data_IF_050606175251
#
_entry.id   IF_050606175251
#
_cell.length_a   1.000
_cell.length_b   1.000
_cell.length_c   1.000
_cell.angle_alpha   90.00
_cell.angle_beta   90.00
_cell.angle_gamma   90.00
#
_symmetry.space_group_name_H-M   'P 1'
#
loop_
_entity.id
_entity.type
_entity.pdbx_description
1 polymer ?
#
# COMPACT_ATOMS: atom_id res chain seq x y z
N UNK A 1 25.38 3.36 -19.46
CA UNK A 1 26.33 2.74 -19.16
C UNK A 1 26.72 1.23 -20.21
N UNK A 2 27.69 0.98 -20.30
CA UNK A 2 28.13 -0.13 -20.96
C UNK A 2 28.83 -1.10 -20.00
N UNK A 3 28.58 -2.49 -20.11
CA UNK A 3 28.99 -3.51 -19.02
C UNK A 3 30.23 -3.43 -18.76
N UNK A 4 31.05 -3.35 -19.90
CA UNK A 4 32.72 -2.97 -19.42
C UNK A 4 33.22 -1.63 -18.56
N UNK A 5 32.09 -0.37 -18.92
CA UNK A 5 32.92 0.27 -17.56
C UNK A 5 31.99 -0.17 -16.57
N UNK A 6 30.93 -0.57 -15.99
CA UNK A 6 30.60 -0.92 -15.08
C UNK A 6 31.68 -2.28 -14.19
N UNK A 7 32.04 -3.02 -15.10
CA UNK A 7 33.24 -3.93 -14.36
C UNK A 7 34.15 -2.99 -13.93
N UNK A 8 34.84 -2.53 -14.78
CA UNK A 8 36.00 -1.51 -14.28
C UNK A 8 35.73 -0.82 -13.27
N UNK A 9 34.38 0.15 -13.23
CA UNK A 9 34.59 0.46 -12.44
C UNK A 9 34.52 0.14 -10.82
N UNK A 10 33.62 -1.28 -11.41
CA UNK A 10 33.24 -1.98 -9.98
C UNK A 10 34.41 -3.05 -9.52
N UNK A 11 35.45 -2.91 -10.38
CA UNK A 11 36.88 -3.69 -10.24
C UNK A 11 36.12 -5.39 -10.17
N UNK A 12 35.15 -5.51 -11.03
CA UNK A 12 35.02 -6.71 -11.54
C UNK A 12 35.47 -8.06 -12.70
N UNK A 13 35.81 -8.76 -12.74
CA UNK A 13 35.95 -9.70 -14.22
C UNK A 13 34.72 -9.26 -14.77
N UNK A 14 35.50 -8.98 -16.24
CA UNK A 14 33.65 -8.95 -17.25
C UNK A 14 33.03 -9.99 -17.56
N UNK A 15 33.58 -11.37 -17.30
CA UNK A 15 33.21 -12.38 -17.35
C UNK A 15 31.58 -12.46 -15.91
N UNK A 16 32.18 -12.00 -14.64
CA UNK A 16 31.38 -12.50 -13.50
C UNK A 16 30.34 -11.51 -13.59
N UNK A 17 30.96 -9.86 -14.37
CA UNK A 17 29.76 -8.99 -14.30
C UNK A 17 28.76 -9.43 -15.48
N UNK A 18 29.24 -9.87 -16.68
CA UNK A 18 28.39 -10.32 -17.60
C UNK A 18 27.04 -12.15 -16.76
N UNK A 19 27.61 -12.21 -16.41
CA UNK A 19 26.85 -13.49 -15.19
C UNK A 19 26.06 -12.55 -14.44
N UNK A 20 26.63 -11.51 -13.29
CA UNK A 20 25.45 -10.51 -12.64
C UNK A 20 24.49 -10.12 -13.60
N UNK A 21 24.64 -9.34 -14.57
CA UNK A 21 23.75 -8.87 -15.33
C UNK A 21 23.00 -9.49 -15.80
N UNK A 22 23.22 -10.89 -16.66
CA UNK A 22 22.43 -11.67 -17.00
C UNK A 22 21.03 -12.23 -15.74
N UNK A 23 21.86 -12.51 -14.47
CA UNK A 23 21.06 -13.01 -13.31
C UNK A 23 20.32 -11.91 -13.27
N UNK A 24 20.46 -10.55 -13.25
CA UNK A 24 19.54 -9.10 -13.09
C UNK A 24 18.67 -9.28 -13.48
N UNK A 25 18.79 -9.50 -14.64
CA UNK A 25 17.51 -8.91 -16.10
C UNK A 25 16.39 -9.86 -15.79
N UNK A 26 17.07 -11.62 -15.28
CA UNK A 26 16.08 -13.00 -14.98
C UNK A 26 15.44 -12.54 -14.15
N UNK A 27 16.07 -12.21 -12.67
CA UNK A 27 15.31 -11.69 -11.56
C UNK A 27 14.25 -10.55 -12.11
N UNK A 28 14.10 -10.00 -13.09
CA UNK A 28 13.25 -8.62 -13.45
C UNK A 28 11.91 -9.60 -15.00
N UNK A 29 12.75 -10.49 -15.04
CA UNK A 29 11.89 -11.32 -16.30
C UNK A 29 11.91 -10.08 -17.36
N UNK A 30 13.07 -9.56 -17.54
CA UNK A 30 13.08 -8.41 -18.17
C UNK A 30 14.07 -8.84 -19.45
N UNK A 31 14.44 -8.43 -20.91
CA UNK A 31 15.17 -8.85 -21.86
C UNK A 31 16.17 -8.05 -21.42
N UNK A 32 17.34 -8.30 -21.85
CA UNK A 32 18.68 -7.99 -21.15
C UNK A 32 19.14 -6.91 -22.84
N UNK A 33 19.02 -5.60 -22.57
CA UNK A 33 19.55 -4.66 -22.90
C UNK A 33 21.40 -5.01 -23.63
N UNK A 34 21.43 -3.76 -24.91
CA UNK A 34 22.94 -3.54 -25.13
C UNK A 34 23.54 -2.93 -24.39
N UNK A 35 22.96 -2.17 -23.88
CA UNK A 35 23.51 -0.46 -22.59
C UNK A 35 22.39 -0.73 -21.47
N UNK A 36 23.08 -1.04 -20.48
CA UNK A 36 22.73 -0.58 -19.12
C UNK A 36 21.89 0.81 -18.63
N UNK A 37 20.34 0.74 -18.27
CA UNK A 37 20.07 1.76 -18.07
C UNK A 37 20.58 1.84 -16.53
N UNK A 38 20.18 3.52 -15.90
CA UNK A 38 20.55 4.11 -14.88
C UNK A 38 20.49 3.43 -13.71
N UNK A 39 18.91 2.50 -13.77
CA UNK A 39 18.39 1.77 -12.51
C UNK A 39 19.16 0.81 -12.25
N UNK A 40 19.01 0.44 -13.39
CA UNK A 40 20.11 -1.56 -13.82
C UNK A 40 21.51 -1.03 -12.89
N UNK A 41 22.14 0.09 -13.19
CA UNK A 41 23.64 0.42 -12.76
C UNK A 41 23.40 0.38 -11.47
N UNK A 42 22.35 1.40 -10.85
CA UNK A 42 21.97 1.58 -9.43
C UNK A 42 22.17 0.29 -8.40
N UNK A 43 21.19 -0.49 -9.29
CA UNK A 43 20.54 -1.68 -8.45
C UNK A 43 21.91 -2.82 -8.88
N UNK A 44 22.81 -2.94 -9.67
CA UNK A 44 24.26 -4.17 -9.43
C UNK A 44 25.17 -3.26 -8.48
N UNK A 45 25.18 -1.75 -8.77
CA UNK A 45 26.27 -0.98 -8.01
C UNK A 45 26.09 -1.24 -5.88
N UNK A 46 24.66 -1.13 -5.91
CA UNK A 46 23.92 -1.53 -4.57
C UNK A 46 24.23 -3.28 -4.11
N UNK A 47 24.06 -4.21 -5.04
CA UNK A 47 24.10 -5.37 -5.09
C UNK A 47 26.17 -6.13 -4.73
N UNK A 48 27.18 -5.21 -5.31
CA UNK A 48 28.16 -5.63 -5.26
C UNK A 48 28.45 -4.93 -4.04
N UNK A 49 27.65 -3.50 -3.47
CA UNK A 49 28.20 -3.23 -1.65
C UNK A 49 27.96 -4.35 -1.00
N UNK A 50 26.75 -4.90 -0.90
CA UNK A 50 26.19 -6.14 0.22
C UNK A 50 27.31 -6.95 0.31
N UNK A 51 27.90 -7.26 -0.90
CA UNK A 51 28.26 -8.29 -1.12
C UNK A 51 29.50 -8.02 -0.34
N UNK A 52 30.62 -7.20 -0.62
CA UNK A 52 31.83 -6.59 -0.42
C UNK A 52 31.74 -6.16 0.98
N UNK A 53 30.42 -5.79 1.88
CA UNK A 53 30.75 -5.45 2.98
C UNK A 53 30.19 -6.66 3.87
N UNK A 54 30.24 -7.73 3.10
CA UNK A 54 30.06 -9.17 4.09
C UNK A 54 28.34 -9.06 4.75
N UNK A 55 27.63 -8.12 4.18
CA UNK A 55 26.21 -8.05 4.53
C UNK A 55 25.42 -8.93 4.39
N UNK A 56 25.51 -9.48 3.32
CA UNK A 56 25.13 -10.72 2.36
C UNK A 56 26.22 -11.93 1.65
N UNK A 57 25.91 -13.28 2.03
CA UNK A 57 26.96 -14.32 1.69
C UNK A 57 27.10 -14.19 0.35
N UNK A 58 25.78 -14.11 -0.64
CA UNK A 58 26.58 -13.97 -2.12
C UNK A 58 26.08 -13.18 -3.00
N UNK A 59 26.06 -12.74 -4.18
CA UNK A 59 25.31 -11.92 -5.51
C UNK A 59 24.44 -12.08 -5.87
N UNK A 60 23.61 -13.48 -6.06
CA UNK A 60 22.43 -13.49 -6.17
C UNK A 60 21.70 -13.16 -5.08
N UNK A 61 21.80 -13.07 -3.84
CA UNK A 61 21.30 -12.91 -2.51
C UNK A 61 20.99 -10.88 -2.42
N UNK A 62 22.19 -10.93 -2.15
CA UNK A 62 22.28 -9.39 -2.64
C UNK A 62 21.54 -9.02 -3.92
N UNK A 63 21.28 -9.32 -5.07
CA UNK A 63 20.56 -8.99 -5.99
C UNK A 63 19.11 -8.91 -5.64
N UNK A 64 18.26 -10.06 -5.31
CA UNK A 64 16.98 -10.33 -4.93
C UNK A 64 16.73 -9.01 -3.49
N UNK A 65 17.74 -8.88 -2.76
CA UNK A 65 17.62 -7.99 -2.04
C UNK A 65 17.01 -6.69 -2.17
N UNK A 66 18.18 -6.20 -2.98
CA UNK A 66 17.93 -4.70 -3.53
C UNK A 66 16.82 -4.75 -4.84
N UNK A 67 16.14 -6.08 -5.22
CA UNK A 67 14.63 -5.92 -6.17
C UNK A 67 13.67 -5.79 -5.45
N UNK A 68 14.07 -6.39 -3.95
CA UNK A 68 12.92 -6.33 -3.17
C UNK A 68 12.12 -8.00 -3.17
N UNK A 69 12.91 -8.69 -3.96
CA UNK A 69 12.51 -10.31 -4.08
C UNK A 69 12.98 -11.03 -2.55
N UNK A 70 13.07 -10.53 -1.61
CA UNK A 70 13.44 -11.57 -1.03
C UNK A 70 12.44 -11.62 0.44
N UNK A 71 11.91 -12.61 0.69
CA UNK A 71 10.98 -12.82 1.34
C UNK A 71 11.77 -12.67 3.08
N UNK A 72 12.04 -11.47 3.03
CA UNK A 72 12.50 -11.07 4.70
C UNK A 72 11.33 -11.96 4.97
N UNK A 73 11.48 -12.74 6.32
CA UNK A 73 10.38 -13.37 7.00
C UNK A 73 9.97 -11.88 7.95
N UNK A 74 9.05 -11.41 7.79
CA UNK A 74 8.32 -10.31 8.42
C UNK A 74 8.41 -10.85 10.06
N UNK A 75 9.74 -10.36 10.94
CA UNK A 75 9.61 -10.73 12.56
C UNK A 75 8.24 -10.97 12.78
N UNK A 76 7.76 -12.28 13.54
CA UNK A 76 5.91 -12.47 14.25
C UNK A 76 5.97 -10.71 14.85
N UNK A 77 6.49 -10.38 16.19
CA UNK A 77 6.68 -9.27 16.36
C UNK A 77 5.89 -8.21 15.97
N UNK A 78 6.60 -7.62 14.50
CA UNK A 78 5.84 -6.45 13.26
C UNK A 78 4.58 -7.03 13.12
N UNK A 79 4.40 -8.80 12.93
CA UNK A 79 3.19 -9.01 12.01
C UNK A 79 1.87 -8.37 13.50
N UNK A 80 2.09 -8.61 14.71
CA UNK A 80 1.61 -8.65 15.72
C UNK A 80 1.17 -6.98 15.78
N UNK A 81 2.06 -6.53 15.63
CA UNK A 81 1.96 -5.02 15.72
C UNK A 81 0.63 -4.63 14.82
N UNK A 82 0.99 -5.04 12.95
CA UNK A 82 0.35 -4.14 12.04
C UNK A 82 -1.11 -4.84 12.75
N UNK A 83 -0.97 -5.84 12.79
CA UNK A 83 -2.78 -7.08 13.21
C UNK A 83 -3.43 -6.23 14.03
N UNK A 84 -2.96 -5.30 15.17
CA UNK A 84 -3.45 -4.75 16.19
C UNK A 84 -3.47 -3.51 15.71
N UNK A 85 -2.91 -2.86 14.80
CA UNK A 85 -2.92 -1.34 14.39
C UNK A 85 -4.13 -1.63 13.55
N UNK A 86 -4.30 -2.83 12.61
CA UNK A 86 -5.84 -2.93 11.43
C UNK A 86 -6.78 -3.45 12.49
N UNK A 87 -6.81 -3.98 13.93
CA UNK A 87 -7.62 -4.00 14.86
C UNK A 87 -8.07 -2.26 14.80
N UNK A 88 -7.65 -1.87 15.36
CA UNK A 88 -7.79 -0.48 15.60
C UNK A 88 -8.43 0.54 14.68
N UNK A 89 -8.07 0.22 13.98
CA UNK A 89 -8.82 1.02 12.61
C UNK A 89 -9.94 0.49 12.50
N UNK A 90 -10.37 -0.80 12.03
CA UNK A 90 -11.56 -1.72 12.26
C UNK A 90 -12.59 -1.15 13.58
N UNK A 91 -11.67 -0.82 14.42
CA UNK A 91 -12.93 -0.48 15.51
C UNK A 91 -13.19 1.02 15.60
N UNK A 92 -12.66 2.49 14.68
CA UNK A 92 -12.95 3.21 14.62
C UNK A 92 -13.85 3.15 13.72
N UNK A 93 -13.76 2.53 12.52
CA UNK A 93 -15.00 3.18 11.44
C UNK A 93 -16.02 1.78 12.51
N UNK A 94 -15.97 0.92 12.70
CA UNK A 94 -17.57 0.82 13.27
C UNK A 94 -17.98 1.93 14.29
N UNK A 95 -17.33 2.42 15.08
CA UNK A 95 -17.31 3.95 15.73
C UNK A 95 -18.36 5.05 15.17
N UNK A 96 -17.51 5.14 13.92
CA UNK A 96 -17.62 6.24 13.24
C UNK A 96 -19.07 5.79 12.52
N UNK A 97 -19.65 4.62 11.99
CA UNK A 97 -20.70 4.50 11.32
C UNK A 97 -21.78 4.12 12.50
N UNK A 98 -21.34 3.66 13.73
CA UNK A 98 -22.44 3.82 14.91
C UNK A 98 -22.83 5.24 14.75
N UNK A 99 -21.88 6.31 15.14
CA UNK A 99 -22.45 7.86 15.02
C UNK A 99 -23.31 7.98 14.09
N UNK A 100 -22.38 8.15 12.74
CA UNK A 100 -23.17 8.45 11.40
C UNK A 100 -24.69 7.86 11.50
N UNK A 101 -24.67 6.60 12.10
CA UNK A 101 -26.59 6.37 11.89
C UNK A 101 -27.27 6.67 13.22
N UNK A 102 -26.37 7.03 14.27
CA UNK A 102 -27.12 8.00 15.34
C UNK A 102 -27.43 9.31 15.15
N UNK A 103 -26.83 9.75 13.89
CA UNK A 103 -27.33 11.84 13.55
C UNK A 103 -27.95 11.52 12.53
N UNK A 104 -28.19 10.13 11.41
CA UNK A 104 -28.98 10.00 10.53
C UNK A 104 -30.55 10.07 11.43
N UNK A 105 -30.26 8.64 12.07
CA UNK A 105 -31.90 8.90 12.87
C UNK A 105 -32.55 10.16 13.54
N UNK A 106 -31.18 10.96 13.99
CA UNK A 106 -31.72 12.07 15.07
C UNK A 106 -32.01 12.78 13.94
N UNK A 107 -31.71 13.26 13.19
CA UNK A 107 -32.07 13.92 11.65
C UNK A 107 -33.36 13.56 11.28
N UNK A 108 -33.69 12.21 11.19
CA UNK A 108 -34.98 11.69 10.74
C UNK A 108 -35.86 12.05 11.55
N UNK A 109 -36.18 12.11 13.08
CA UNK A 109 -36.79 12.20 13.74
C UNK A 109 -37.26 13.80 13.91
N UNK A 110 -36.12 14.94 13.84
CA UNK A 110 -36.33 16.23 13.59
C UNK A 110 -37.36 16.69 12.18
N UNK A 111 -36.59 15.77 11.16
CA UNK A 111 -37.52 15.96 9.97
C UNK A 111 -39.37 15.75 10.74
N UNK A 112 -39.55 14.62 10.98
CA UNK A 112 -40.51 14.05 11.21
C UNK A 112 -41.34 15.16 12.85
N UNK A 113 -40.94 15.55 13.61
CA UNK A 113 -41.18 16.45 14.23
C UNK A 113 -41.41 18.20 13.52
N UNK A 114 -40.59 18.74 12.39
CA UNK A 114 -41.11 19.68 11.97
C UNK A 114 -42.13 19.81 10.51
N UNK A 115 -42.33 18.50 10.44
CA UNK A 115 -43.79 18.29 9.59
C UNK A 115 -44.62 18.33 10.41
N UNK A 116 -44.58 17.97 11.45
CA UNK A 116 -45.74 17.99 13.02
C UNK A 116 -45.69 19.23 13.16
N UNK A 117 -44.88 20.09 13.12
CA UNK A 117 -45.18 21.63 13.53
C UNK A 117 -45.48 22.02 12.47
N UNK A 118 -45.28 22.32 11.40
CA UNK A 118 -45.67 22.82 9.99
C UNK A 118 -47.29 22.59 9.80
N UNK A 119 -47.59 21.49 9.79
CA UNK A 119 -49.24 21.00 10.02
C UNK A 119 -50.53 21.85 11.17
N UNK A 120 -49.25 22.06 12.62
CA UNK A 120 -50.36 22.56 13.12
C UNK A 120 -50.03 24.35 13.21
N UNK A 121 -49.36 24.72 12.13
CA UNK A 121 -49.23 26.35 12.35
C UNK A 121 -49.96 26.20 10.77
N UNK A 122 -50.75 25.79 10.18
CA UNK A 122 -51.68 26.14 8.64
C UNK A 122 -52.84 26.64 9.98
N UNK A 123 -53.45 27.73 9.97
CA UNK A 123 -54.70 28.05 10.11
C UNK A 123 -56.05 27.48 9.49
N UNK A 124 -55.73 27.02 8.19
CA UNK A 124 -56.39 26.30 7.23
C UNK A 124 -56.16 24.87 7.07
N UNK A 125 -55.49 23.73 7.58
CA UNK A 125 -55.49 22.83 8.21
C UNK A 125 -56.77 22.40 8.60
N UNK A 126 -58.60 22.04 7.38
CA UNK A 126 -59.59 21.68 7.77
C UNK A 126 -59.35 20.16 7.86
N UNK A 127 -60.13 19.51 9.32
CA UNK A 127 -59.97 18.13 9.66
C UNK A 127 -61.59 17.97 9.02
N UNK A 128 -61.24 16.92 7.51
CA UNK A 128 -62.11 16.59 6.68
C UNK A 128 -62.42 14.97 7.03
N UNK A 129 -61.92 15.12 8.64
CA UNK A 129 -62.48 13.69 9.13
C UNK A 129 -63.50 13.47 10.21
N UNK A 130 -64.91 14.01 10.57
CA UNK A 130 -65.94 13.56 10.81
C UNK A 130 -67.16 14.21 10.39
N UNK A 131 -68.02 13.35 9.65
CA UNK A 131 -68.82 12.58 10.45
C UNK A 131 -69.37 11.45 9.49
N UNK A 132 -70.08 10.69 9.86
CA UNK A 132 -71.13 9.58 9.34
C UNK A 132 -72.21 9.59 9.08
N UNK A 133 -73.11 9.09 8.04
CA UNK A 133 -74.32 8.67 7.80
C UNK A 133 -74.84 8.26 6.34
#
# INVERSE_FOLDING_TARGET
MLMSELADELKMDPGNMARQVKLYYTLREDDRPSRLDPQAVEHLRAAHRLVVSGAVRNYPQALRQVLGLTEVPVPSAVLKEILQSLEGVRDSQLRTEKRLNSMAKAFKALLIQSDKQGRLDDPNAVDESSDPT
#
